data_IF_796109580379
#
_entry.id   IF_796109580379
#
_cell.length_a   1.000
_cell.length_b   1.000
_cell.length_c   1.000
_cell.angle_alpha   90.00
_cell.angle_beta   90.00
_cell.angle_gamma   90.00
#
_symmetry.space_group_name_H-M   'P 1'
#
loop_
_entity.id
_entity.type
_entity.pdbx_description
1 polymer ?
#
# COMPACT_ATOMS: atom_id res chain seq x y z
N UNK A 1 17.43 4.94 7.99
CA UNK A 1 16.37 3.41 7.84
C UNK A 1 16.76 3.30 6.73
N UNK A 2 17.35 1.96 5.85
CA UNK A 2 17.32 1.65 4.90
C UNK A 2 16.02 1.63 3.83
N UNK A 3 16.05 1.81 2.79
CA UNK A 3 14.86 2.21 1.78
C UNK A 3 15.33 2.05 0.22
N UNK A 4 13.97 1.38 -0.74
CA UNK A 4 14.18 0.98 -1.87
C UNK A 4 12.76 1.32 -2.50
N UNK A 5 13.24 2.35 -3.44
CA UNK A 5 12.20 2.83 -4.31
C UNK A 5 12.09 2.40 -5.72
N UNK A 6 11.47 1.15 -6.52
CA UNK A 6 10.80 1.09 -7.60
C UNK A 6 10.11 2.36 -7.94
N UNK A 7 10.25 2.70 -9.40
CA UNK A 7 9.40 3.59 -9.99
C UNK A 7 9.21 3.77 -11.36
N UNK A 8 8.22 3.16 -12.07
CA UNK A 8 7.52 3.01 -13.69
C UNK A 8 6.59 3.72 -14.25
N UNK A 9 6.77 4.52 -15.14
CA UNK A 9 6.23 5.29 -15.90
C UNK A 9 5.48 6.51 -15.07
N UNK A 10 6.30 7.47 -13.93
CA UNK A 10 6.12 8.44 -13.49
C UNK A 10 6.62 9.57 -14.23
N UNK A 11 6.02 10.74 -14.06
CA UNK A 11 6.19 12.18 -14.61
C UNK A 11 8.08 12.53 -14.00
N UNK A 12 8.35 13.65 -14.95
CA UNK A 12 9.59 13.37 -14.79
C UNK A 12 10.22 14.55 -13.37
N UNK A 13 9.11 15.21 -12.79
CA UNK A 13 8.99 15.92 -12.10
C UNK A 13 9.48 15.27 -10.85
N UNK A 14 8.68 13.95 -10.66
CA UNK A 14 9.03 13.09 -9.53
C UNK A 14 10.04 12.44 -9.38
N UNK A 15 10.68 11.92 -10.74
CA UNK A 15 12.21 11.63 -10.76
C UNK A 15 13.15 12.54 -9.69
N UNK A 16 13.16 13.77 -10.07
CA UNK A 16 13.61 14.90 -9.78
C UNK A 16 13.32 14.96 -8.31
N UNK A 17 12.02 14.98 -7.83
CA UNK A 17 11.91 14.85 -6.12
C UNK A 17 12.51 13.58 -5.47
N UNK A 18 12.22 12.50 -6.25
CA UNK A 18 12.94 11.14 -5.76
C UNK A 18 14.23 11.27 -5.32
N UNK A 19 15.23 12.30 -6.47
CA UNK A 19 16.72 11.76 -6.74
C UNK A 19 17.43 12.96 -5.78
N UNK A 20 16.29 14.13 -4.71
CA UNK A 20 16.76 14.46 -3.81
C UNK A 20 17.00 14.65 -2.60
N UNK A 21 16.39 12.81 -2.44
CA UNK A 21 16.51 12.21 -0.90
C UNK A 21 17.44 10.77 -1.14
N UNK A 22 17.01 10.26 -2.18
CA UNK A 22 17.49 9.05 -2.73
C UNK A 22 18.84 8.96 -3.73
N UNK A 23 19.69 7.92 -3.90
CA UNK A 23 20.36 7.90 -5.23
C UNK A 23 19.40 6.81 -6.04
N UNK A 24 19.74 7.19 -7.52
CA UNK A 24 18.95 7.06 -8.46
C UNK A 24 20.13 5.37 -9.29
N UNK A 25 20.27 4.32 -8.69
CA UNK A 25 21.36 3.01 -9.00
C UNK A 25 20.95 2.37 -10.69
N UNK A 26 19.53 2.81 -11.16
CA UNK A 26 19.31 2.15 -12.32
C UNK A 26 18.16 3.29 -12.72
N UNK A 27 17.56 3.39 -13.75
CA UNK A 27 16.36 3.95 -14.56
C UNK A 27 15.24 3.40 -13.72
N UNK A 28 14.75 4.22 -12.75
CA UNK A 28 13.37 4.08 -11.71
C UNK A 28 13.98 3.32 -10.67
N UNK A 29 15.00 2.92 -10.41
CA UNK A 29 15.60 2.05 -9.02
C UNK A 29 16.41 2.99 -8.26
N UNK A 30 15.55 3.37 -6.70
CA UNK A 30 15.88 5.06 -5.63
C UNK A 30 16.28 3.63 -4.56
N UNK A 31 17.43 4.19 -4.13
CA UNK A 31 18.17 3.29 -2.77
C UNK A 31 18.35 4.59 -2.14
N UNK A 32 18.82 4.30 -0.53
CA UNK A 32 18.57 5.30 -0.01
C UNK A 32 18.56 5.31 1.85
N UNK A 33 18.98 5.77 2.91
CA UNK A 33 18.62 5.85 3.83
C UNK A 33 18.24 7.04 4.48
N UNK A 34 17.02 7.31 4.90
CA UNK A 34 16.04 8.39 5.63
C UNK A 34 15.36 7.96 6.73
N UNK A 35 15.16 9.37 7.49
CA UNK A 35 13.39 8.85 8.49
C UNK A 35 12.65 8.03 8.56
N UNK A 36 12.17 7.59 9.45
CA UNK A 36 10.85 6.91 9.13
C UNK A 36 10.02 8.29 8.82
N UNK A 37 9.98 9.18 9.52
CA UNK A 37 8.89 10.42 8.94
C UNK A 37 9.54 10.83 7.45
N UNK A 38 10.66 10.96 7.21
CA UNK A 38 11.05 10.74 5.65
C UNK A 38 10.78 10.42 4.27
N UNK A 39 10.63 8.78 5.07
CA UNK A 39 10.04 7.63 4.12
C UNK A 39 8.41 7.82 3.86
N UNK A 40 7.82 8.08 5.16
CA UNK A 40 6.14 8.37 5.04
C UNK A 40 5.87 9.64 4.35
N UNK A 41 6.33 10.55 4.57
CA UNK A 41 6.32 11.80 3.45
C UNK A 41 6.91 11.50 1.92
N UNK A 42 7.75 11.00 2.02
CA UNK A 42 8.47 10.60 0.35
C UNK A 42 7.25 9.30 -0.31
N UNK A 43 6.65 8.65 0.27
CA UNK A 43 5.89 8.08 0.24
C UNK A 43 4.13 8.91 -0.22
N UNK A 44 3.68 9.38 0.66
CA UNK A 44 2.80 9.87 0.45
C UNK A 44 2.38 11.20 -1.20
N UNK A 45 3.78 11.38 -1.25
CA UNK A 45 4.24 12.66 -2.23
C UNK A 45 3.71 11.53 -3.38
N UNK A 46 4.95 11.02 -3.29
CA UNK A 46 5.26 10.13 -4.40
C UNK A 46 3.79 9.28 -5.12
N UNK A 47 2.83 9.09 -4.11
CA UNK A 47 1.51 8.36 -4.52
C UNK A 47 0.88 9.53 -4.97
N UNK A 48 0.69 10.57 -4.54
CA UNK A 48 0.20 11.38 -4.70
C UNK A 48 0.55 12.43 -6.56
N UNK A 49 1.71 12.11 -6.73
CA UNK A 49 1.97 12.40 -8.18
C UNK A 49 2.57 11.55 -8.81
N UNK A 50 2.28 10.52 -8.84
CA UNK A 50 2.80 9.45 -9.45
C UNK A 50 1.71 8.94 -11.12
N UNK A 51 0.49 9.74 -10.92
CA UNK A 51 -0.65 9.63 -12.14
C UNK A 51 -0.89 8.45 -12.46
N UNK A 52 -0.53 8.28 -13.38
CA UNK A 52 -0.66 6.87 -13.94
C UNK A 52 0.43 5.34 -13.57
N UNK A 53 1.55 6.06 -13.26
CA UNK A 53 3.30 5.15 -12.90
C UNK A 53 2.58 4.15 -12.00
N UNK A 54 3.37 3.32 -11.94
CA UNK A 54 3.02 2.32 -10.31
C UNK A 54 4.93 2.71 -9.50
N UNK A 55 4.88 2.38 -8.29
CA UNK A 55 6.02 3.02 -6.85
C UNK A 55 5.52 1.16 -6.50
N UNK A 56 6.82 1.45 -6.13
CA UNK A 56 6.92 0.38 -4.96
C UNK A 56 7.96 0.71 -4.01
N UNK A 57 7.73 0.56 -2.43
CA UNK A 57 8.46 1.02 -1.59
C UNK A 57 8.79 0.09 -0.63
N UNK A 58 9.69 -0.51 -0.51
CA UNK A 58 10.50 -1.40 0.55
C UNK A 58 11.82 -0.52 1.44
N UNK A 59 11.29 -1.02 2.74
CA UNK A 59 12.01 -0.82 3.82
C UNK A 59 12.06 -1.44 5.04
N UNK A 60 13.42 -0.94 5.54
CA UNK A 60 13.98 -1.72 6.77
C UNK A 60 12.46 -1.72 7.95
N UNK A 61 11.68 -2.63 8.19
CA UNK A 61 11.06 -3.40 9.66
C UNK A 61 11.28 -4.68 10.09
N UNK A 62 11.51 -4.33 11.11
CA UNK A 62 12.57 -5.33 12.52
C UNK A 62 11.50 -6.02 12.95
N UNK A 63 9.58 -5.70 12.86
CA UNK A 63 9.17 -6.04 13.35
C UNK A 63 8.61 -7.57 12.59
N UNK A 64 9.08 -7.42 11.08
CA UNK A 64 8.46 -8.53 10.24
C UNK A 64 9.51 -9.58 10.59
N UNK A 65 9.71 -11.34 9.95
CA UNK A 65 10.16 -12.19 10.29
C UNK A 65 11.14 -12.01 8.58
N UNK A 66 10.90 -11.50 7.56
CA UNK A 66 11.59 -10.84 6.88
C UNK A 66 12.74 -9.60 6.82
N UNK A 67 12.21 -9.02 8.07
CA UNK A 67 12.84 -8.12 8.12
C UNK A 67 13.12 -6.62 6.96
N UNK A 68 11.64 -6.76 6.21
CA UNK A 68 11.25 -5.44 5.83
C UNK A 68 9.80 -5.66 5.52
N UNK A 69 9.34 -4.38 5.33
CA UNK A 69 8.09 -4.36 4.82
C UNK A 69 7.98 -3.39 3.70
N UNK A 70 6.49 -3.61 2.28
CA UNK A 70 6.61 -3.02 1.27
C UNK A 70 5.58 -2.34 1.28
N UNK A 71 5.63 -1.58 0.09
CA UNK A 71 3.87 -0.86 -0.02
C UNK A 71 3.97 -0.71 -1.58
N UNK A 72 3.00 -0.64 -2.20
CA UNK A 72 3.25 -1.06 -3.77
C UNK A 72 1.49 0.04 -4.36
N UNK A 73 1.71 0.54 -5.29
CA UNK A 73 0.66 1.33 -6.26
C UNK A 73 0.63 0.95 -7.66
N UNK A 74 -0.23 2.19 -8.20
CA UNK A 74 -0.20 2.15 -9.77
C UNK A 74 -0.69 0.88 -10.26
N UNK A 75 -1.07 0.92 -11.70
CA UNK A 75 -1.11 -0.01 -12.66
C UNK A 75 0.20 -1.07 -12.95
N UNK A 76 -0.11 -2.07 -12.89
CA UNK A 76 0.84 -3.59 -13.03
C UNK A 76 1.87 -3.97 -11.68
N UNK A 77 1.30 -3.50 -10.22
CA UNK A 77 1.66 -3.57 -9.51
C UNK A 77 0.80 -5.11 -9.22
N UNK A 78 2.22 -6.21 -8.50
CA UNK A 78 1.32 -7.01 -8.08
C UNK A 78 0.89 -7.14 -6.76
N UNK A 79 -0.06 -7.37 -6.04
CA UNK A 79 -0.75 -7.61 -4.75
C UNK A 79 0.13 -8.21 -4.00
N UNK A 80 0.34 -7.60 -2.68
CA UNK A 80 1.59 -8.20 -1.39
C UNK A 80 0.62 -8.65 -0.45
N UNK A 81 0.57 -10.32 -0.60
CA UNK A 81 0.05 -10.89 0.27
C UNK A 81 0.76 -11.46 1.75
N UNK A 82 0.15 -11.12 2.53
CA UNK A 82 0.48 -11.16 4.24
C UNK A 82 -0.03 -13.07 4.12
N UNK A 83 1.54 -13.63 4.25
CA UNK A 83 0.87 -15.27 4.69
C UNK A 83 1.69 -15.60 6.05
N UNK A 84 0.85 -15.81 7.53
CA UNK A 84 1.75 -15.75 8.32
C UNK A 84 2.62 -15.03 8.76
N UNK A 85 3.13 -13.52 8.50
CA UNK A 85 4.03 -12.91 9.07
C UNK A 85 4.87 -12.50 7.82
N UNK A 86 4.66 -13.54 6.51
CA UNK A 86 5.63 -13.26 5.65
C UNK A 86 4.58 -12.32 4.60
N UNK A 87 5.84 -11.66 3.81
CA UNK A 87 4.74 -10.99 2.50
C UNK A 87 5.27 -11.77 1.33
N UNK A 88 3.82 -11.81 0.54
CA UNK A 88 4.56 -12.60 -0.63
C UNK A 88 4.10 -11.85 -2.04
N UNK A 89 4.46 -11.95 -2.98
CA UNK A 89 4.29 -11.18 -4.24
C UNK A 89 2.91 -12.57 -4.94
N UNK A 90 1.68 -12.22 -5.11
CA UNK A 90 0.68 -12.63 -5.80
C UNK A 90 1.23 -12.44 -7.62
N UNK A 91 0.79 -13.55 -8.06
CA UNK A 91 1.05 -14.24 -9.88
C UNK A 91 -0.29 -13.60 -10.22
N UNK A 92 -1.29 -13.43 -9.83
CA UNK A 92 -3.15 -13.20 -10.26
C UNK A 92 -3.71 -11.99 -10.00
N UNK A 93 -4.51 -11.75 -10.70
CA UNK A 93 -5.04 -10.38 -10.51
C UNK A 93 -6.39 -10.75 -9.55
N UNK A 94 -6.68 -11.87 -9.30
CA UNK A 94 -7.68 -12.31 -8.39
C UNK A 94 -6.83 -11.99 -7.05
N UNK A 95 -5.61 -11.81 -6.84
CA UNK A 95 -5.13 -11.88 -5.60
C UNK A 95 -5.37 -10.10 -4.80
N UNK A 96 -6.23 -9.66 -5.57
CA UNK A 96 -5.60 -8.30 -5.39
C UNK A 96 -7.05 -7.75 -4.08
N UNK A 97 -7.72 -8.60 -3.67
CA UNK A 97 -9.05 -8.32 -3.18
C UNK A 97 -8.68 -7.97 -1.66
N UNK A 98 -8.30 -6.73 -1.03
CA UNK A 98 -8.64 -5.83 -0.20
C UNK A 98 -8.71 -6.07 1.44
N UNK A 99 -8.08 -5.31 2.11
CA UNK A 99 -8.05 -4.85 3.55
C UNK A 99 -7.70 -3.70 3.89
N UNK A 100 -8.90 -2.61 4.53
CA UNK A 100 -8.98 -1.83 5.22
C UNK A 100 -8.15 -1.37 6.76
N UNK A 101 -7.82 0.02 7.08
CA UNK A 101 -6.80 -0.14 8.25
C UNK A 101 -7.26 -0.12 9.47
N UNK A 102 -8.68 -0.99 9.79
CA UNK A 102 -9.21 -0.38 11.24
C UNK A 102 -8.97 -1.71 12.11
N UNK A 103 -8.76 -3.21 11.42
CA UNK A 103 -8.30 -3.91 12.35
C UNK A 103 -6.87 -4.21 12.95
N UNK A 104 -6.32 -3.12 13.55
CA UNK A 104 -5.39 -3.16 14.86
C UNK A 104 -6.26 -2.99 16.07
N UNK A 105 -6.49 -4.61 16.43
CA UNK A 105 -6.86 -4.91 17.80
C UNK A 105 -5.82 -4.11 18.51
N UNK A 106 -6.03 -3.16 19.64
CA UNK A 106 -5.50 -3.05 21.01
C UNK A 106 -5.09 -3.88 21.85
N UNK A 107 -4.56 -4.66 22.90
CA UNK A 107 -4.96 -5.35 23.86
C UNK A 107 -4.80 -4.32 25.03
N UNK A 108 -6.46 -4.74 25.75
CA UNK A 108 -6.37 -4.17 27.22
C UNK A 108 -7.56 -3.04 27.40
N UNK A 109 -8.78 -3.58 27.88
CA UNK A 109 -9.99 -2.85 28.63
C UNK A 109 -10.68 -3.90 28.70
N UNK A 110 -10.44 -5.04 30.21
CA UNK A 110 -11.42 -5.65 30.65
C UNK A 110 -12.56 -5.25 31.29
N UNK A 111 -14.00 -5.11 31.38
CA UNK A 111 -14.62 -4.44 32.15
C UNK A 111 -16.06 -5.72 31.86
N UNK A 112 -16.27 -6.81 31.84
CA UNK A 112 -17.70 -7.34 32.38
C UNK A 112 -17.40 -8.39 33.15
N UNK A 113 -18.47 -9.14 34.39
CA UNK A 113 -18.60 -9.65 35.24
C UNK A 113 -19.99 -10.20 34.73
N UNK A 114 -20.57 -11.59 35.55
CA UNK A 114 -20.92 -12.66 34.36
C UNK A 114 -22.47 -13.16 34.34
N UNK A 115 -22.75 -13.58 33.23
CA UNK A 115 -24.38 -14.42 33.60
C UNK A 115 -24.20 -15.94 33.15
N UNK A 116 -24.70 -17.41 32.93
CA UNK A 116 -25.18 -18.07 32.28
C UNK A 116 -24.36 -19.14 31.52
N UNK A 117 -23.95 -20.07 32.29
CA UNK A 117 -24.40 -21.57 32.22
C UNK A 117 -24.80 -22.35 30.57
N UNK A 118 -24.43 -23.05 29.74
CA UNK A 118 -24.41 -24.89 29.91
C UNK A 118 -24.21 -25.27 28.12
N UNK A 119 -23.02 -26.53 28.87
CA UNK A 119 -23.38 -28.03 28.15
C UNK A 119 -22.69 -28.39 26.85
N UNK A 120 -21.44 -28.63 26.91
CA UNK A 120 -21.17 -30.05 26.14
C UNK A 120 -21.10 -30.46 24.80
N UNK A 121 -20.68 -31.08 24.16
CA UNK A 121 -19.23 -31.02 23.40
C UNK A 121 -19.40 -32.23 22.03
N UNK A 122 -18.78 -31.37 21.12
CA UNK A 122 -18.46 -32.63 20.08
C UNK A 122 -17.55 -32.03 18.75
N UNK A 123 -16.15 -32.80 19.36
CA UNK A 123 -14.90 -32.95 18.56
C UNK A 123 -15.29 -32.64 16.70
N UNK A 124 -14.61 -30.97 16.58
CA UNK A 124 -14.83 -30.73 15.06
C UNK A 124 -13.33 -30.27 14.70
N UNK A 125 -12.62 -31.45 14.13
CA UNK A 125 -11.47 -31.20 13.40
C UNK A 125 -11.35 -30.36 12.71
N UNK A 126 -10.33 -29.22 12.96
CA UNK A 126 -10.20 -27.34 12.76
C UNK A 126 -9.10 -27.89 11.80
N UNK A 127 -9.52 -28.19 10.80
CA UNK A 127 -8.99 -27.86 9.33
C UNK A 127 -8.49 -26.48 9.55
N UNK A 128 -7.38 -25.81 9.48
CA UNK A 128 -7.31 -24.56 9.62
C UNK A 128 -6.83 -23.96 8.89
N UNK A 129 -8.02 -22.85 8.35
CA UNK A 129 -8.05 -22.15 7.26
C UNK A 129 -7.73 -21.20 7.41
N UNK A 130 -6.34 -21.35 6.88
CA UNK A 130 -4.68 -20.43 6.67
C UNK A 130 -5.71 -18.99 6.39
N UNK A 131 -5.78 -18.32 7.25
CA UNK A 131 -6.26 -16.72 6.61
C UNK A 131 -5.71 -15.78 5.66
N UNK A 132 -5.73 -16.03 4.25
CA UNK A 132 -5.52 -15.19 3.82
C UNK A 132 -5.69 -13.77 4.08
N UNK A 133 -4.80 -13.05 4.17
CA UNK A 133 -5.24 -11.25 4.68
C UNK A 133 -3.88 -10.77 3.32
N UNK A 134 -5.20 -9.52 2.58
CA UNK A 134 -4.28 -9.58 1.65
C UNK A 134 -4.32 -7.77 1.98
N UNK A 135 -3.18 -7.26 1.83
CA UNK A 135 -3.48 -5.71 2.62
C UNK A 135 -2.79 -5.10 0.75
N UNK A 136 -4.35 -4.62 0.56
CA UNK A 136 -4.17 -3.75 -1.12
C UNK A 136 -4.64 -2.30 -0.05
N UNK A 137 -3.43 -1.44 -0.37
CA UNK A 137 -4.06 -0.10 -0.42
C UNK A 137 -4.77 0.48 -1.34
N UNK A 138 -5.80 0.88 -1.16
CA UNK A 138 -7.00 1.07 -2.21
C UNK A 138 -6.60 1.94 -3.62
N UNK A 139 -7.21 1.50 -4.46
CA UNK A 139 -6.84 2.03 -5.46
C UNK A 139 -8.24 3.20 -5.50
N UNK A 140 -7.49 4.20 -5.53
CA UNK A 140 -8.78 5.51 -5.89
C UNK A 140 -8.94 5.87 -6.88
N UNK A 141 -10.77 5.05 -7.32
CA UNK A 141 -11.27 5.58 -8.61
C UNK A 141 -11.26 7.21 -9.10
N UNK A 142 -10.36 7.83 -9.91
CA UNK A 142 -10.65 8.76 -10.51
C UNK A 142 -11.66 8.59 -11.41
N UNK A 143 -12.66 9.02 -10.93
CA UNK A 143 -14.11 9.14 -12.15
C UNK A 143 -14.50 10.93 -10.81
N UNK A 144 -13.87 12.11 -12.23
CA UNK A 144 -14.20 13.14 -11.81
C UNK A 144 -13.18 13.84 -13.10
N UNK A 145 -13.13 13.51 -14.45
CA UNK A 145 -12.75 14.69 -14.87
C UNK A 145 -13.10 14.76 -16.98
N UNK A 146 -14.44 15.21 -16.72
CA UNK A 146 -14.97 14.91 -18.02
C UNK A 146 -14.35 16.18 -18.84
N UNK A 147 -13.61 16.11 -19.97
CA UNK A 147 -13.21 17.12 -21.02
C UNK A 147 -14.16 18.31 -21.40
N UNK A 148 -13.87 19.58 -20.78
CA UNK A 148 -14.26 20.50 -21.08
C UNK A 148 -14.61 20.91 -22.87
N UNK A 149 -15.76 21.01 -23.35
CA UNK A 149 -15.75 20.62 -24.69
C UNK A 149 -15.11 22.34 -25.52
N UNK A 150 -14.32 22.45 -26.21
CA UNK A 150 -13.96 23.58 -27.04
C UNK A 150 -14.78 24.62 -27.17
N UNK A 151 -15.71 25.02 -26.92
CA UNK A 151 -16.87 25.72 -27.59
C UNK A 151 -16.99 27.15 -27.01
N UNK A 152 -16.64 27.17 -26.07
CA UNK A 152 -16.71 28.32 -25.28
C UNK A 152 -15.50 29.64 -25.02
N UNK A 153 -14.67 29.50 -26.09
CA UNK A 153 -13.20 29.80 -25.86
C UNK A 153 -13.47 31.23 -26.74
N UNK A 154 -14.34 31.18 -27.66
CA UNK A 154 -14.68 32.77 -28.59
C UNK A 154 -16.25 33.19 -28.14
N UNK A 155 -16.32 34.22 -27.15
CA UNK A 155 -17.39 35.04 -26.87
C UNK A 155 -16.69 36.24 -25.74
N UNK A 156 -16.16 37.44 -25.82
CA UNK A 156 -16.37 38.39 -25.43
C UNK A 156 -14.91 38.91 -25.33
N UNK A 157 -14.44 39.40 -26.63
CA UNK A 157 -13.63 40.71 -26.25
C UNK A 157 -13.30 41.30 -27.35
N UNK A 158 -14.44 42.69 -27.42
CA UNK A 158 -14.32 43.78 -28.62
C UNK A 158 -14.98 45.10 -27.70
#
# INVERSE_FOLDING_TARGET
MFVVVNAVAIPDHLRGYLSRFLSEVTTGLYVGVVSARVRDNLWERAVSAAGSGSLTLIYNDAAREQGFALRSTGSGSRPVLDLDGMLVIGTGAEDAVGVEPDDVDLPGASLSSPDSVSNAPIHRERRSRVRKRTVTIAKRDNRGHEPVSDEDRHAGIS
#
